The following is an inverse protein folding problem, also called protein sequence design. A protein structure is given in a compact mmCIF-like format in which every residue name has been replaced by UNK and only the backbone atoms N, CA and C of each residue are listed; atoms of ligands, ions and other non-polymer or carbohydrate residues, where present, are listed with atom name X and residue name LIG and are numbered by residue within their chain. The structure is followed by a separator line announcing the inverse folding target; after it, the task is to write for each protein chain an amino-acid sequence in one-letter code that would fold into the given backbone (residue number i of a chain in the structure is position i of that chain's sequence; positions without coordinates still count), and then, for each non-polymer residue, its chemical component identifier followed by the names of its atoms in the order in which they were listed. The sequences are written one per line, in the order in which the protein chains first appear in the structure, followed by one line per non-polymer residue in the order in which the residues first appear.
data_IF_901304102618
#
_entry.id   IF_901304102618
#
_cell.length_a   1.000
_cell.length_b   1.000
_cell.length_c   1.000
_cell.angle_alpha   90.00
_cell.angle_beta   90.00
_cell.angle_gamma   90.00
#
_symmetry.space_group_name_H-M   'P 1'
#
loop_
_entity.id
_entity.type
_entity.pdbx_description
1 polymer ?
#
# COMPACT_ATOMS: atom_id res chain seq x y z
N UNK A 1 82.33 -14.91 22.99
CA UNK A 1 82.25 -16.24 22.91
C UNK A 1 81.00 -16.15 23.81
N UNK A 2 79.45 -16.37 22.99
CA UNK A 2 78.42 -16.58 23.66
C UNK A 2 77.23 -15.65 23.62
N UNK A 3 76.48 -14.99 22.45
CA UNK A 3 74.86 -15.59 22.40
C UNK A 3 74.32 -15.61 23.94
N UNK A 4 73.14 -14.76 23.85
CA UNK A 4 71.09 -15.12 23.43
C UNK A 4 70.69 -14.22 23.82
N UNK A 5 69.97 -13.71 22.90
CA UNK A 5 68.59 -13.35 22.87
C UNK A 5 67.97 -12.59 23.77
N UNK A 6 67.49 -11.74 23.30
CA UNK A 6 65.92 -11.01 23.63
C UNK A 6 65.37 -10.83 22.26
N UNK A 7 63.61 -11.81 22.46
CA UNK A 7 62.86 -11.36 21.66
C UNK A 7 62.63 -10.48 20.42
N UNK A 8 62.14 -9.79 19.86
CA UNK A 8 61.35 -8.92 19.69
C UNK A 8 59.76 -9.10 19.23
N UNK A 9 58.99 -7.94 20.02
CA UNK A 9 58.07 -8.53 20.03
C UNK A 9 57.36 -7.91 18.54
N UNK A 10 56.49 -8.78 17.97
CA UNK A 10 56.47 -8.25 16.17
C UNK A 10 54.93 -7.75 16.91
N UNK A 11 54.53 -6.25 16.78
CA UNK A 11 53.19 -5.98 17.09
C UNK A 11 52.58 -6.28 15.51
N UNK A 12 51.94 -7.10 15.71
CA UNK A 12 51.16 -6.88 14.31
C UNK A 12 49.62 -6.47 14.34
N UNK A 13 50.00 -5.03 13.67
CA UNK A 13 49.09 -4.62 13.58
C UNK A 13 47.47 -5.20 11.94
N UNK A 14 46.90 -5.44 12.91
CA UNK A 14 45.45 -5.76 12.39
C UNK A 14 44.90 -4.57 11.76
N UNK A 15 44.49 -5.09 9.98
CA UNK A 15 43.48 -4.45 9.66
C UNK A 15 42.40 -3.93 10.50
N UNK A 16 42.24 -3.15 10.77
CA UNK A 16 40.64 -2.42 10.93
C UNK A 16 40.08 -2.28 9.54
N UNK A 17 39.88 -3.56 8.86
CA UNK A 17 38.20 -3.51 8.40
C UNK A 17 37.56 -2.39 8.73
N UNK A 18 36.79 -1.41 7.98
CA UNK A 18 35.89 -0.66 8.56
C UNK A 18 35.43 -1.65 7.82
N UNK A 19 34.15 -2.53 8.24
CA UNK A 19 32.56 -2.54 7.85
C UNK A 19 31.86 -1.12 8.01
N UNK A 20 32.07 -0.33 6.99
CA UNK A 20 31.38 0.47 6.66
C UNK A 20 29.86 -0.16 6.59
N UNK A 21 29.17 -0.41 7.66
CA UNK A 21 27.54 -0.97 7.97
C UNK A 21 26.63 -0.21 7.44
N UNK A 22 26.26 -0.07 6.40
CA UNK A 22 25.73 1.31 5.80
C UNK A 22 24.43 0.42 5.92
N UNK A 23 23.55 1.43 7.22
CA UNK A 23 22.32 1.96 8.13
C UNK A 23 21.61 0.73 7.22
N UNK A 24 21.08 -0.63 8.29
CA UNK A 24 19.76 -1.01 7.27
C UNK A 24 18.95 -0.04 7.00
N UNK A 25 18.39 -0.17 5.53
CA UNK A 25 18.27 0.78 5.05
C UNK A 25 16.61 0.64 5.80
N UNK A 26 15.99 1.44 6.34
CA UNK A 26 14.54 1.15 7.11
C UNK A 26 13.61 1.10 5.87
N UNK A 27 12.97 0.14 5.97
CA UNK A 27 11.90 -0.68 5.08
C UNK A 27 10.90 0.36 4.59
N UNK A 28 10.72 0.85 3.30
CA UNK A 28 10.21 1.84 2.84
C UNK A 28 8.85 2.13 3.27
N UNK A 29 8.27 1.04 3.93
CA UNK A 29 6.95 0.83 5.23
C UNK A 29 6.92 1.89 6.33
N UNK A 30 7.90 2.44 6.62
CA UNK A 30 8.60 3.13 8.34
C UNK A 30 8.78 4.77 7.60
N UNK A 31 8.49 5.42 6.63
CA UNK A 31 8.72 7.24 6.50
C UNK A 31 7.62 7.33 7.83
N UNK A 32 7.90 8.35 8.36
CA UNK A 32 8.14 8.71 9.92
C UNK A 32 6.27 9.03 9.17
N UNK A 33 5.67 9.71 8.62
CA UNK A 33 4.49 9.99 7.74
C UNK A 33 3.65 9.11 8.98
N UNK A 34 3.80 7.81 7.87
CA UNK A 34 3.16 6.43 7.79
C UNK A 34 2.75 5.74 9.44
N UNK A 35 3.95 6.01 10.11
CA UNK A 35 3.99 5.88 11.95
C UNK A 35 2.94 5.83 12.48
N UNK A 36 2.24 6.99 12.35
CA UNK A 36 1.42 7.46 12.74
C UNK A 36 -0.13 6.72 12.84
N UNK A 37 -0.32 6.17 11.81
CA UNK A 37 -1.46 5.32 11.27
C UNK A 37 -1.48 3.99 12.20
N UNK A 38 -2.50 3.49 12.43
CA UNK A 38 -2.98 2.26 12.79
C UNK A 38 -2.71 1.22 12.05
N UNK A 39 -1.85 0.28 12.57
CA UNK A 39 -1.42 -1.06 11.66
C UNK A 39 -2.25 -2.00 11.22
N UNK A 40 -3.53 -2.19 11.66
CA UNK A 40 -4.20 -2.81 10.85
C UNK A 40 -5.44 -1.49 10.02
N UNK A 41 -5.75 -1.72 8.68
CA UNK A 41 -6.55 -1.17 8.14
C UNK A 41 -7.65 -2.13 7.36
N UNK A 42 -8.60 -1.45 7.65
CA UNK A 42 -10.00 -2.67 6.92
C UNK A 42 -10.59 -1.61 5.19
N UNK A 43 -10.57 -2.30 4.44
CA UNK A 43 -10.80 -1.70 3.17
C UNK A 43 -12.55 -2.02 2.69
N UNK A 44 -13.04 -0.67 2.20
CA UNK A 44 -14.20 -0.63 1.51
C UNK A 44 -14.71 -0.24 0.39
N UNK A 45 -14.87 -0.77 -0.49
CA UNK A 45 -15.52 -0.93 -1.85
C UNK A 45 -16.58 -0.27 -2.06
N UNK A 46 -16.70 -0.10 -3.14
CA UNK A 46 -18.36 0.55 -3.69
C UNK A 46 -19.38 -0.37 -3.84
N UNK A 47 -19.91 -0.62 -1.98
CA UNK A 47 -20.57 -1.22 -1.61
C UNK A 47 -21.41 -1.00 -0.31
N UNK A 48 -22.92 -1.24 -0.21
CA UNK A 48 -22.88 -0.73 1.51
C UNK A 48 -22.08 -1.46 2.74
N UNK A 49 -21.15 -0.88 3.01
CA UNK A 49 -20.44 -1.63 4.17
C UNK A 49 -21.18 -1.16 5.43
N UNK A 50 -20.79 -2.05 6.55
CA UNK A 50 -20.90 -1.56 7.61
C UNK A 50 -20.27 -1.84 8.43
N UNK A 51 -19.08 -0.99 9.12
CA UNK A 51 -18.19 -0.86 10.20
C UNK A 51 -18.47 -0.41 11.44
N UNK A 52 -19.72 -0.73 12.04
CA UNK A 52 -19.84 0.17 13.66
C UNK A 52 -19.66 -0.70 14.28
N UNK A 53 -18.86 -1.83 13.79
CA UNK A 53 -17.92 -2.46 15.47
C UNK A 53 -16.85 -2.36 15.58
N UNK A 54 -15.83 -1.63 14.49
CA UNK A 54 -14.28 -1.18 14.32
C UNK A 54 -14.12 -0.60 15.57
N UNK A 55 -12.97 -0.86 16.46
CA UNK A 55 -12.46 0.17 17.30
C UNK A 55 -11.62 1.01 16.33
N UNK A 56 -12.20 2.58 16.61
CA UNK A 56 -11.12 3.50 16.07
C UNK A 56 -9.57 3.77 16.60
N UNK A 57 -9.35 3.29 17.57
CA UNK A 57 -7.90 3.22 18.38
C UNK A 57 -7.17 2.77 17.96
N UNK A 58 -7.39 1.24 17.19
CA UNK A 58 -6.38 0.37 16.55
C UNK A 58 -6.48 -0.38 15.36
N UNK A 59 -7.35 0.09 14.53
CA UNK A 59 -7.81 -0.06 13.64
C UNK A 59 -8.78 1.36 12.33
N UNK A 60 -7.59 1.38 11.01
CA UNK A 60 -8.10 2.69 9.91
C UNK A 60 -9.44 2.04 8.87
N UNK A 61 -9.93 2.69 8.78
CA UNK A 61 -10.30 2.38 7.64
C UNK A 61 -10.11 2.91 6.21
N UNK A 62 -9.63 2.22 5.12
CA UNK A 62 -9.43 2.88 3.71
C UNK A 62 -10.77 2.71 3.12
N UNK A 63 -10.77 3.11 2.34
CA UNK A 63 -12.52 3.44 1.68
C UNK A 63 -12.56 3.97 0.28
N UNK A 64 -13.35 3.67 -0.79
CA UNK A 64 -12.93 4.27 -2.14
C UNK A 64 -14.04 5.32 -1.72
N UNK A 65 -13.27 6.18 -1.94
CA UNK A 65 -13.69 7.63 -2.15
C UNK A 65 -14.68 8.12 -3.45
N UNK A 66 -13.91 7.74 -4.43
CA UNK A 66 -13.84 7.85 -5.98
C UNK A 66 -13.20 7.27 -7.02
N UNK A 67 -13.89 6.95 -8.28
CA UNK A 67 -12.97 6.34 -9.51
C UNK A 67 -12.73 7.06 -10.58
N UNK A 68 -11.59 7.50 -10.79
CA UNK A 68 -11.34 8.30 -11.98
C UNK A 68 -11.21 7.45 -13.43
N UNK A 69 -11.75 7.20 -14.34
CA UNK A 69 -12.07 6.67 -15.42
C UNK A 69 -11.28 7.62 -16.77
N UNK A 70 -10.42 6.95 -17.54
CA UNK A 70 -9.69 7.49 -18.57
C UNK A 70 -10.47 6.84 -19.54
N UNK A 71 -10.77 7.19 -20.60
CA UNK A 71 -11.31 6.29 -21.96
C UNK A 71 -11.01 7.38 -23.26
N UNK A 72 -11.30 7.18 -24.25
CA UNK A 72 -11.12 8.08 -25.86
C UNK A 72 -12.16 8.84 -25.68
N UNK A 73 -12.93 9.63 -24.90
CA UNK A 73 -13.40 10.52 -24.48
C UNK A 73 -13.14 11.72 -23.67
N UNK A 74 -12.27 10.88 -22.35
CA UNK A 74 -11.13 11.61 -21.89
C UNK A 74 -11.49 11.33 -20.52
N UNK A 75 -11.96 12.10 -19.26
CA UNK A 75 -11.53 11.73 -18.05
C UNK A 75 -13.08 12.03 -17.77
N UNK A 76 -13.43 10.81 -16.76
CA UNK A 76 -14.94 11.12 -15.96
C UNK A 76 -14.21 10.60 -14.23
N UNK A 77 -15.13 11.59 -13.38
CA UNK A 77 -15.11 11.20 -12.29
C UNK A 77 -16.41 10.86 -11.56
N UNK A 78 -16.09 9.68 -10.64
CA UNK A 78 -17.31 8.92 -10.49
C UNK A 78 -16.81 8.69 -8.85
N UNK A 79 -17.55 9.82 -7.75
CA UNK A 79 -18.05 9.60 -6.60
C UNK A 79 -18.45 8.41 -5.97
N UNK A 80 -17.81 7.77 -4.69
CA UNK A 80 -18.70 6.94 -4.29
C UNK A 80 -20.22 7.14 -3.56
N UNK A 81 -20.93 6.42 -4.36
CA UNK A 81 -22.63 6.32 -3.86
C UNK A 81 -22.91 5.33 -3.29
N UNK A 82 -22.44 4.36 -2.89
CA UNK A 82 -22.82 3.39 -1.66
C UNK A 82 -22.29 3.88 -0.06
N UNK A 83 -23.42 3.64 0.82
CA UNK A 83 -23.43 3.92 2.29
C UNK A 83 -22.14 2.96 2.70
N UNK A 84 -21.64 3.94 3.62
CA UNK A 84 -20.68 3.59 4.98
C UNK A 84 -20.77 3.80 6.25
N UNK A 85 -21.00 3.04 6.82
CA UNK A 85 -21.97 3.09 8.35
C UNK A 85 -20.42 2.88 9.38
N UNK A 86 -20.06 3.80 9.52
CA UNK A 86 -19.03 3.70 10.37
C UNK A 86 -19.32 3.83 12.19
N UNK A 87 -18.59 3.67 12.91
CA UNK A 87 -18.67 3.75 14.37
C UNK A 87 -19.20 5.28 14.79
N UNK A 88 -19.59 5.83 15.49
CA UNK A 88 -19.67 7.15 16.26
C UNK A 88 -18.26 7.62 17.04
N UNK A 89 -17.54 7.83 16.10
CA UNK A 89 -16.14 8.37 16.94
C UNK A 89 -15.89 9.07 15.87
N UNK A 90 -14.78 10.54 16.97
CA UNK A 90 -14.72 11.38 16.38
C UNK A 90 -12.77 11.18 15.99
N UNK A 91 -12.57 10.12 16.14
CA UNK A 91 -11.18 9.88 15.77
C UNK A 91 -10.42 8.61 14.96
N UNK A 92 -11.77 7.94 14.21
CA UNK A 92 -11.63 7.06 13.27
C UNK A 92 -10.88 7.62 11.96
N UNK A 93 -9.70 7.00 12.10
CA UNK A 93 -8.64 7.53 10.92
C UNK A 93 -9.23 6.83 9.80
N UNK A 94 -9.82 7.57 8.89
CA UNK A 94 -10.04 7.04 7.32
C UNK A 94 -9.36 7.65 6.26
N UNK A 95 -9.01 6.98 5.79
CA UNK A 95 -8.12 7.38 4.23
C UNK A 95 -9.05 6.82 2.69
N UNK A 96 -8.71 8.03 2.30
CA UNK A 96 -9.66 8.25 1.31
C UNK A 96 -8.76 7.26 0.29
N UNK A 97 -9.35 6.51 -0.69
CA UNK A 97 -8.73 5.87 -1.61
C UNK A 97 -9.47 6.16 -3.12
N UNK A 98 -8.90 6.46 -4.40
CA UNK A 98 -8.93 7.22 -5.40
C UNK A 98 -8.64 5.45 -6.30
N UNK A 99 -9.63 5.21 -7.14
CA UNK A 99 -9.39 4.09 -7.85
C UNK A 99 -9.01 4.65 -9.19
N UNK A 100 -7.76 4.22 -10.13
CA UNK A 100 -8.09 4.76 -11.29
C UNK A 100 -8.86 3.48 -12.62
N UNK A 101 -8.96 3.82 -13.08
CA UNK A 101 -9.52 3.08 -14.05
C UNK A 101 -9.13 3.33 -16.02
N UNK A 102 -8.18 2.64 -16.87
CA UNK A 102 -8.11 3.01 -17.88
C UNK A 102 -9.08 1.86 -19.08
N UNK A 103 -9.70 2.15 -20.17
CA UNK A 103 -10.68 1.98 -20.63
C UNK A 103 -9.97 1.71 -22.53
N UNK A 104 -9.63 0.99 -23.31
CA UNK A 104 -9.50 1.09 -25.06
C UNK A 104 -9.25 2.31 -25.08
N UNK A 105 -8.35 2.99 -25.70
CA UNK A 105 -8.09 4.22 -26.69
C UNK A 105 -7.97 5.39 -25.34
N UNK A 106 -7.97 5.25 -24.43
CA UNK A 106 -7.76 6.35 -23.10
C UNK A 106 -6.26 7.00 -23.67
N UNK A 107 -6.08 8.28 -23.83
CA UNK A 107 -5.02 8.66 -23.82
C UNK A 107 -4.14 9.44 -22.63
N UNK A 108 -2.94 8.86 -22.91
CA UNK A 108 -2.07 8.62 -21.79
C UNK A 108 -0.88 9.42 -21.68
N UNK A 109 -0.67 11.12 -21.58
CA UNK A 109 0.25 11.86 -21.82
C UNK A 109 0.08 12.50 -20.40
N UNK A 110 1.10 13.58 -20.25
CA UNK A 110 1.33 14.53 -19.08
C UNK A 110 0.17 15.47 -19.07
N UNK A 111 -0.70 15.98 -20.08
CA UNK A 111 -1.64 16.56 -20.12
C UNK A 111 -2.76 15.55 -18.93
N UNK A 112 -3.25 14.70 -19.54
CA UNK A 112 -4.22 13.47 -18.49
C UNK A 112 -3.57 12.85 -17.20
N UNK A 113 -1.98 13.19 -17.06
CA UNK A 113 -1.49 12.58 -16.17
C UNK A 113 -1.72 13.89 -14.71
N UNK A 114 -1.95 15.53 -15.00
CA UNK A 114 -2.08 16.43 -14.29
C UNK A 114 -3.30 16.50 -14.04
N UNK A 115 -3.99 16.45 -15.41
CA UNK A 115 -5.79 16.41 -14.85
C UNK A 115 -6.48 15.38 -13.63
N UNK A 116 -5.50 14.21 -14.00
CA UNK A 116 -5.55 12.95 -13.03
C UNK A 116 -5.17 13.20 -11.59
N UNK A 117 -4.34 13.65 -11.41
CA UNK A 117 -3.57 14.17 -10.41
C UNK A 117 -4.09 15.19 -9.48
N UNK A 118 -4.81 16.05 -9.82
CA UNK A 118 -5.75 17.30 -9.47
C UNK A 118 -6.81 16.72 -8.85
N UNK A 119 -7.65 15.52 -9.82
CA UNK A 119 -8.87 14.71 -9.51
C UNK A 119 -8.59 13.89 -8.19
N UNK A 120 -7.46 13.52 -8.10
CA UNK A 120 -6.98 12.59 -6.78
C UNK A 120 -6.69 13.95 -5.54
N UNK A 121 -6.49 14.62 -5.52
CA UNK A 121 -6.16 15.71 -4.94
C UNK A 121 -7.08 15.98 -3.62
N UNK A 122 -8.46 16.27 -5.05
CA UNK A 122 -9.55 16.46 -4.30
C UNK A 122 -10.24 15.79 -3.61
N UNK A 123 -9.85 14.75 -3.82
CA UNK A 123 -9.72 13.38 -2.39
C UNK A 123 -9.42 13.65 -1.36
N UNK A 124 -8.33 14.28 -1.48
CA UNK A 124 -7.58 14.73 0.03
C UNK A 124 -7.43 15.93 0.96
N UNK A 125 -8.01 17.42 -0.34
CA UNK A 125 -8.25 18.39 0.05
C UNK A 125 -10.00 18.91 0.29
N UNK A 126 -11.15 17.81 0.52
CA UNK A 126 -12.07 18.47 0.70
C UNK A 126 -12.79 19.40 1.77
N UNK A 127 -12.98 20.38 1.19
CA UNK A 127 -13.67 21.73 1.24
C UNK A 127 -14.25 21.35 2.76
N UNK A 128 -14.69 20.76 3.17
CA UNK A 128 -15.97 20.09 4.59
C UNK A 128 -15.36 19.60 5.34
N UNK A 129 -13.64 19.49 5.29
CA UNK A 129 -12.72 19.10 6.47
C UNK A 129 -12.28 20.45 6.98
N UNK A 130 -12.23 20.19 8.29
CA UNK A 130 -10.92 21.02 8.85
C UNK A 130 -9.41 21.29 9.26
N UNK A 131 -9.19 19.82 8.35
CA UNK A 131 -7.81 19.44 8.72
C UNK A 131 -7.29 18.36 7.31
N UNK A 132 -6.32 18.49 6.93
CA UNK A 132 -6.14 17.31 5.75
C UNK A 132 -6.18 15.81 6.37
N UNK A 133 -6.62 15.04 4.93
CA UNK A 133 -6.42 13.79 5.54
C UNK A 133 -5.68 13.11 5.94
N UNK A 134 -5.81 11.74 6.86
CA UNK A 134 -4.88 11.49 7.18
C UNK A 134 -3.58 10.92 6.69
N UNK A 135 -3.69 10.16 5.88
CA UNK A 135 -3.54 10.01 4.16
C UNK A 135 -4.11 9.87 3.12
N UNK A 136 -3.55 9.48 2.06
CA UNK A 136 -4.22 9.39 0.74
C UNK A 136 -3.77 8.29 -0.03
N UNK A 137 -4.18 7.47 -0.37
CA UNK A 137 -3.96 6.03 -1.03
C UNK A 137 -4.53 6.21 -2.84
N UNK A 138 -3.80 5.79 -3.52
CA UNK A 138 -4.09 5.06 -5.14
C UNK A 138 -4.21 3.54 -5.40
N UNK A 139 -5.46 3.33 -6.12
CA UNK A 139 -5.75 2.18 -6.35
C UNK A 139 -5.67 2.04 -7.79
N UNK A 140 -4.90 1.52 -8.61
CA UNK A 140 -4.30 1.35 -10.00
C UNK A 140 -3.70 -0.13 -10.57
N UNK A 141 -4.88 -0.61 -11.01
CA UNK A 141 -3.98 -1.88 -11.50
C UNK A 141 -3.11 -1.79 -13.02
N UNK A 142 -2.16 -1.13 -12.62
CA UNK A 142 -1.50 -0.65 -14.33
C UNK A 142 -0.75 -1.58 -15.11
N UNK A 143 -1.24 -1.27 -16.47
CA UNK A 143 -0.59 -2.52 -17.32
C UNK A 143 0.85 -1.96 -17.34
N UNK A 144 1.77 -2.29 -17.88
CA UNK A 144 3.16 -2.42 -18.25
C UNK A 144 3.84 -0.84 -19.12
N UNK A 145 2.66 -0.69 -19.96
CA UNK A 145 2.80 0.35 -21.11
C UNK A 145 2.16 1.74 -20.36
N UNK A 146 1.27 1.79 -19.10
CA UNK A 146 0.48 2.82 -18.40
C UNK A 146 1.35 3.07 -17.28
N UNK A 147 2.49 2.41 -16.62
CA UNK A 147 3.55 2.74 -15.81
C UNK A 147 4.23 4.27 -15.92
N UNK A 148 4.54 4.00 -16.93
CA UNK A 148 5.32 5.84 -17.31
C UNK A 148 4.59 7.17 -16.72
N UNK A 149 3.43 6.98 -17.29
CA UNK A 149 2.27 7.75 -17.51
C UNK A 149 1.41 7.87 -15.68
N UNK A 150 1.47 6.55 -14.86
CA UNK A 150 1.16 6.65 -13.85
C UNK A 150 2.28 6.83 -12.63
N UNK A 151 3.52 6.77 -13.12
CA UNK A 151 4.40 7.71 -12.66
C UNK A 151 4.40 9.22 -12.41
N UNK A 152 4.04 9.64 -13.36
CA UNK A 152 3.55 11.26 -13.76
C UNK A 152 2.59 11.48 -13.00
N UNK A 153 1.71 10.78 -13.02
CA UNK A 153 0.01 10.93 -12.25
C UNK A 153 1.14 11.06 -10.57
N UNK A 154 1.32 10.03 -10.21
CA UNK A 154 2.16 10.02 -9.09
C UNK A 154 2.93 11.30 -8.56
N UNK A 155 3.96 12.00 -8.97
CA UNK A 155 4.69 12.57 -8.99
C UNK A 155 4.27 14.08 -9.06
N UNK A 156 2.96 14.73 -9.69
CA UNK A 156 1.87 15.28 -9.87
C UNK A 156 1.41 15.20 -8.41
N UNK A 157 0.82 14.43 -8.46
CA UNK A 157 0.22 14.47 -7.33
C UNK A 157 1.02 15.04 -5.98
N UNK A 158 2.21 14.40 -5.93
CA UNK A 158 2.94 14.22 -4.68
C UNK A 158 3.84 15.75 -4.39
N UNK A 159 3.69 16.71 -5.61
CA UNK A 159 4.29 17.84 -5.60
C UNK A 159 3.45 19.09 -4.93
N UNK A 160 1.98 18.49 -4.81
CA UNK A 160 0.48 19.10 -4.79
C UNK A 160 -0.14 18.93 -3.12
N UNK A 161 0.22 17.44 -2.85
CA UNK A 161 0.03 16.96 -1.43
C UNK A 161 0.62 17.65 -0.44
N UNK A 162 0.20 18.39 0.76
CA UNK A 162 0.63 18.69 1.81
C UNK A 162 1.85 17.67 1.91
N UNK A 163 3.16 18.02 2.24
CA UNK A 163 3.84 17.20 2.97
C UNK A 163 3.75 16.44 3.85
N UNK A 164 2.98 16.43 4.89
CA UNK A 164 2.79 15.85 5.86
C UNK A 164 1.47 14.43 5.75
N UNK A 165 0.94 15.03 4.79
CA UNK A 165 0.10 13.84 3.94
C UNK A 165 1.16 12.64 3.55
N UNK A 166 0.43 11.60 3.80
CA UNK A 166 1.47 10.70 3.12
C UNK A 166 0.50 10.03 2.55
N UNK A 167 1.26 9.98 1.26
CA UNK A 167 0.65 9.02 -0.22
C UNK A 167 1.14 7.34 -0.08
N UNK A 168 0.03 6.53 -0.06
CA UNK A 168 0.02 5.35 -0.51
C UNK A 168 -0.41 4.96 -2.05
N UNK A 169 -0.11 3.78 -2.08
CA UNK A 169 -0.61 2.94 -3.20
C UNK A 169 -0.76 1.20 -3.06
N UNK A 170 -1.71 0.64 -4.08
CA UNK A 170 -1.87 -0.67 -3.86
C UNK A 170 -0.86 -1.27 -4.90
N UNK A 171 -0.52 -2.10 -4.84
CA UNK A 171 0.18 -3.09 -6.26
C UNK A 171 -0.08 -4.03 -6.18
N UNK A 172 -0.76 -4.38 -7.75
CA UNK A 172 -0.29 -6.15 -7.48
C UNK A 172 0.88 -6.96 -7.02
N UNK A 173 0.65 -8.14 -6.32
CA UNK A 173 1.53 -8.93 -5.77
C UNK A 173 2.78 -9.17 -6.84
N UNK A 174 2.73 -9.49 -8.24
CA UNK A 174 3.67 -9.79 -8.90
C UNK A 174 4.41 -8.63 -8.72
N UNK A 175 4.49 -7.30 -9.02
CA UNK A 175 5.03 -6.34 -9.35
C UNK A 175 5.73 -6.34 -8.35
N UNK A 176 5.88 -6.81 -6.91
CA UNK A 176 6.59 -6.63 -5.95
C UNK A 176 7.56 -7.82 -5.36
N UNK A 177 7.11 -8.60 -6.35
CA UNK A 177 8.04 -10.09 -6.96
C UNK A 177 8.95 -10.58 -7.67
N UNK A 178 8.17 -10.10 -9.23
CA UNK A 178 8.80 -10.15 -10.25
C UNK A 178 9.68 -9.14 -10.92
N UNK A 179 8.58 -8.07 -10.99
CA UNK A 179 8.67 -6.99 -11.77
C UNK A 179 8.91 -5.60 -11.21
N UNK A 180 9.63 -5.71 -10.40
CA UNK A 180 9.58 -4.32 -8.93
C UNK A 180 10.41 -3.53 -9.65
N UNK A 181 11.11 -2.90 -10.42
CA UNK A 181 11.67 -2.02 -11.11
C UNK A 181 11.63 -1.16 -11.46
N UNK A 182 10.30 -0.72 -11.68
CA UNK A 182 9.59 0.25 -12.47
C UNK A 182 9.25 1.10 -10.67
N UNK A 183 8.74 0.03 -9.81
CA UNK A 183 8.42 0.95 -8.20
C UNK A 183 9.69 1.77 -7.43
N UNK A 184 10.42 1.68 -7.92
CA UNK A 184 11.74 2.35 -7.17
C UNK A 184 12.02 3.67 -7.70
N UNK A 185 12.21 4.80 -6.53
CA UNK A 185 11.83 5.54 -6.90
C UNK A 185 10.80 6.47 -6.85
N UNK A 186 9.52 6.00 -6.69
CA UNK A 186 8.25 6.06 -6.68
C UNK A 186 8.40 7.11 -5.85
N UNK A 187 7.32 8.23 -5.70
CA UNK A 187 7.11 9.48 -5.12
C UNK A 187 5.98 9.41 -3.55
N UNK A 188 6.07 8.07 -3.11
CA UNK A 188 4.89 7.29 -1.86
C UNK A 188 5.63 6.82 -1.01
N UNK A 189 4.63 6.86 0.01
CA UNK A 189 5.12 6.31 1.45
C UNK A 189 4.99 5.23 1.69
N UNK A 190 4.52 4.66 0.87
CA UNK A 190 3.69 3.15 0.87
C UNK A 190 3.00 2.18 -0.18
N UNK A 191 4.02 1.38 -0.49
CA UNK A 191 3.26 0.31 -1.68
C UNK A 191 2.72 -1.23 -0.75
N UNK A 192 1.50 -1.00 -1.13
CA UNK A 192 0.95 -2.06 -0.44
C UNK A 192 0.39 -3.46 -1.52
N UNK A 193 1.56 -4.30 -1.47
CA UNK A 193 1.10 -5.56 -2.53
C UNK A 193 0.04 -6.46 -1.92
N UNK A 194 -1.08 -6.61 -2.91
CA UNK A 194 -2.48 -7.18 -2.81
C UNK A 194 -2.33 -8.82 -3.10
N UNK A 195 -2.13 -9.51 -1.92
CA UNK A 195 -1.65 -10.76 -1.82
C UNK A 195 -3.01 -11.93 -2.12
N UNK A 196 -3.80 -11.32 -2.64
CA UNK A 196 -4.90 -12.26 -3.14
C UNK A 196 -5.56 -12.14 -4.32
N UNK A 197 -6.33 -12.90 -5.03
CA UNK A 197 -6.41 -13.25 -6.16
C UNK A 197 -7.13 -11.85 -7.23
N UNK A 198 -6.00 -11.46 -8.41
CA UNK A 198 -5.85 -10.57 -9.35
C UNK A 198 -6.06 -11.50 -10.50
N UNK A 199 -6.41 -12.72 -10.53
CA UNK A 199 -6.79 -13.58 -11.89
C UNK A 199 -7.78 -13.54 -12.35
N UNK A 200 -8.64 -13.03 -13.52
CA UNK A 200 -9.88 -13.65 -13.74
C UNK A 200 -10.18 -14.87 -13.86
N UNK A 201 -8.92 -15.77 -13.80
CA UNK A 201 -9.49 -17.49 -14.11
C UNK A 201 -9.25 -18.57 -12.77
N UNK A 202 -9.40 -17.50 -11.52
CA UNK A 202 -9.45 -18.17 -10.26
C UNK A 202 -10.98 -18.37 -9.33
N UNK A 203 -11.88 -17.72 -10.51
CA UNK A 203 -13.24 -18.16 -9.78
C UNK A 203 -13.69 -19.23 -9.28
N UNK A 204 -12.78 -20.56 -9.63
CA UNK A 204 -13.58 -21.88 -9.64
C UNK A 204 -12.99 -22.42 -7.88
N UNK A 205 -13.15 -21.72 -6.55
CA UNK A 205 -12.53 -22.12 -5.60
C UNK A 205 -14.50 -22.50 -5.05
N UNK A 206 -14.61 -23.23 -4.30
CA UNK A 206 -15.74 -24.04 -3.14
C UNK A 206 -15.59 -22.78 -2.04
N UNK A 207 -16.91 -22.36 -1.66
CA UNK A 207 -16.91 -21.33 -0.21
C UNK A 207 -15.78 -21.49 0.67
N UNK A 208 -15.39 -22.69 1.04
CA UNK A 208 -14.29 -23.27 2.10
C UNK A 208 -12.33 -23.08 1.71
N UNK A 209 -12.30 -23.26 0.77
CA UNK A 209 -11.35 -23.43 -0.17
C UNK A 209 -10.47 -21.80 0.30
N UNK A 210 -9.82 -21.39 1.33
CA UNK A 210 -8.50 -20.47 0.83
C UNK A 210 -7.32 -21.08 0.14
N UNK A 211 -7.43 -20.93 -1.07
CA UNK A 211 -5.82 -21.03 -1.90
C UNK A 211 -4.72 -20.43 -1.15
N UNK A 212 -3.73 -21.31 -1.38
CA UNK A 212 -2.89 -21.33 -0.49
C UNK A 212 -1.72 -20.29 -1.60
N UNK A 213 -1.07 -19.01 -1.18
CA UNK A 213 0.19 -18.34 -1.69
C UNK A 213 1.00 -19.72 -2.18
N UNK A 214 1.27 -19.56 -3.07
CA UNK A 214 2.71 -20.18 -3.42
C UNK A 214 3.57 -20.65 -2.96
N UNK A 215 4.31 -21.71 -2.30
CA UNK A 215 5.18 -21.72 -1.43
C UNK A 215 6.49 -20.98 -1.71
N UNK A 216 6.82 -20.51 -2.70
CA UNK A 216 7.99 -19.81 -3.61
C UNK A 216 7.46 -18.27 -3.93
N UNK A 217 6.08 -17.54 -3.43
CA UNK A 217 6.26 -16.54 -3.85
C UNK A 217 6.46 -15.77 -2.51
N UNK A 218 7.70 -14.86 -2.95
CA UNK A 218 8.33 -13.69 -2.07
C UNK A 218 7.98 -12.40 -2.53
N UNK A 219 7.97 -11.60 -1.58
CA UNK A 219 8.03 -10.01 -1.56
C UNK A 219 9.73 -9.86 -1.88
N UNK A 220 10.13 -9.27 -3.32
CA UNK A 220 11.37 -8.86 -3.39
C UNK A 220 11.97 -7.28 -3.19
N UNK A 221 10.97 -6.89 -3.70
CA UNK A 221 11.13 -5.47 -3.93
C UNK A 221 10.63 -4.87 -2.16
N UNK A 222 12.48 -3.83 -1.90
CA UNK A 222 12.33 -3.17 -0.32
C UNK A 222 10.90 -2.25 -0.57
N UNK A 223 10.35 -1.81 -1.42
CA UNK A 223 9.67 -0.99 -1.07
C UNK A 223 8.12 -1.10 -0.53
N UNK A 224 7.80 -2.55 -0.88
CA UNK A 224 6.78 -3.50 -0.53
C UNK A 224 6.72 -3.96 1.03
N UNK A 225 7.82 -3.98 1.68
CA UNK A 225 7.94 -5.31 2.41
C UNK A 225 7.70 -5.02 3.98
N UNK A 226 6.98 -3.52 4.30
CA UNK A 226 6.58 -3.28 5.61
C UNK A 226 5.10 -3.52 5.26
N UNK A 227 4.41 -3.40 4.67
CA UNK A 227 2.54 -3.76 4.20
C UNK A 227 2.22 -4.75 3.32
N UNK A 228 1.30 -5.26 3.76
CA UNK A 228 0.76 -6.46 2.95
C UNK A 228 -0.81 -6.27 2.85
N UNK A 229 -1.14 -6.58 1.48
CA UNK A 229 -3.06 -6.57 1.27
C UNK A 229 -3.63 -8.08 1.62
N UNK A 230 -4.33 -8.41 2.49
CA UNK A 230 -4.83 -9.50 2.53
C UNK A 230 -5.96 -9.80 2.26
N UNK A 231 -6.99 -10.53 1.99
CA UNK A 231 -8.61 -11.15 1.67
C UNK A 231 -9.06 -11.90 2.92
N UNK A 232 -10.34 -11.46 3.12
CA UNK A 232 -10.95 -12.17 4.00
C UNK A 232 -11.12 -14.01 3.58
N UNK A 233 -11.06 -14.02 2.31
CA UNK A 233 -11.37 -15.57 2.14
C UNK A 233 -9.80 -16.42 1.50
N UNK A 234 -8.68 -15.77 1.92
CA UNK A 234 -7.45 -16.52 1.02
C UNK A 234 -6.53 -16.89 2.40
N UNK A 235 -5.79 -17.49 2.16
CA UNK A 235 -4.77 -17.77 3.17
C UNK A 235 -3.74 -16.78 3.21
N UNK A 236 -4.02 -16.43 4.21
CA UNK A 236 -2.74 -15.53 5.08
C UNK A 236 -1.50 -15.80 5.12
N UNK A 237 -0.48 -15.09 4.35
CA UNK A 237 0.87 -15.03 4.66
C UNK A 237 1.36 -15.64 6.07
N UNK A 238 2.21 -16.72 6.70
CA UNK A 238 2.85 -16.57 7.76
C UNK A 238 3.25 -15.78 8.59
N UNK A 239 4.18 -14.69 7.57
CA UNK A 239 4.42 -13.18 8.34
C UNK A 239 3.61 -12.15 7.89
N UNK A 240 2.79 -11.58 9.08
CA UNK A 240 1.99 -10.83 9.06
C UNK A 240 2.77 -9.94 10.06
N UNK A 241 3.51 -10.06 11.12
CA UNK A 241 4.26 -9.75 12.47
C UNK A 241 5.19 -8.22 11.52
N UNK A 242 5.42 -7.29 12.57
CA UNK A 242 6.23 -5.57 11.77
C UNK A 242 5.77 -5.31 10.72
N UNK A 243 4.53 -5.76 10.03
CA UNK A 243 3.53 -5.05 9.02
C UNK A 243 2.66 -4.23 9.22
N UNK A 244 1.95 -3.45 8.56
CA UNK A 244 0.86 -3.07 8.22
C UNK A 244 -0.16 -3.66 7.65
N UNK A 245 -0.86 -4.04 7.94
CA UNK A 245 -2.03 -4.80 7.64
C UNK A 245 -3.19 -4.47 6.95
N UNK A 246 -3.37 -4.87 5.66
CA UNK A 246 -4.71 -4.44 4.51
C UNK A 246 -5.67 -5.44 4.68
N UNK A 247 -6.77 -5.38 4.98
CA UNK A 247 -7.69 -6.33 4.82
C UNK A 247 -8.93 -6.18 4.18
N UNK A 248 -9.00 -6.71 2.69
CA UNK A 248 -10.05 -6.69 1.56
C UNK A 248 -11.44 -7.59 1.86
N UNK A 249 -11.68 -6.98 2.11
CA UNK A 249 -13.53 -7.81 1.86
C UNK A 249 -13.67 -8.50 0.38
N UNK A 250 -14.16 -9.68 0.66
CA UNK A 250 -14.25 -10.67 -0.77
C UNK A 250 -15.69 -10.09 -1.12
N UNK A 251 -16.61 -10.11 -0.12
CA UNK A 251 -17.97 -10.32 0.19
C UNK A 251 -18.71 -8.46 0.27
N UNK A 252 -17.89 -7.97 1.24
CA UNK A 252 -18.34 -6.95 2.09
C UNK A 252 -18.46 -7.35 3.56
N UNK A 253 -18.11 -6.70 4.24
CA UNK A 253 -18.00 -6.49 5.78
C UNK A 253 -19.18 -6.96 6.38
N UNK A 254 -20.59 -7.05 5.52
CA UNK A 254 -21.59 -7.78 6.31
C UNK A 254 -21.61 -9.19 6.21
N UNK A 255 -20.65 -9.59 4.97
CA UNK A 255 -20.71 -11.37 4.92
C UNK A 255 -19.60 -11.76 5.27
N UNK A 256 -18.67 -10.90 5.08
CA UNK A 256 -17.23 -11.57 5.85
C UNK A 256 -16.57 -11.24 7.05
N UNK A 257 -17.61 -10.89 7.79
CA UNK A 257 -17.05 -11.17 9.60
C UNK A 257 -16.24 -10.64 9.83
N UNK A 258 -16.65 -8.87 10.30
CA UNK A 258 -15.79 -7.59 10.73
C UNK A 258 -15.29 -8.19 12.01
N UNK A 259 -15.65 -8.58 12.85
CA UNK A 259 -15.21 -8.31 14.34
C UNK A 259 -14.22 -9.73 14.69
N UNK A 260 -14.59 -10.71 13.75
CA UNK A 260 -13.83 -12.08 13.61
C UNK A 260 -12.48 -12.06 13.10
N UNK A 261 -12.79 -11.53 12.12
CA UNK A 261 -11.26 -11.13 10.85
C UNK A 261 -10.55 -10.20 11.61
N UNK A 262 -10.73 -9.24 12.45
CA UNK A 262 -10.18 -8.33 13.09
C UNK A 262 -9.39 -9.29 14.37
N UNK A 263 -10.35 -9.92 15.14
CA UNK A 263 -9.70 -10.97 16.20
C UNK A 263 -8.80 -11.77 15.82
N UNK A 264 -8.55 -12.65 14.37
CA UNK A 264 -8.36 -13.25 13.69
C UNK A 264 -6.94 -12.98 13.60
N UNK A 265 -6.44 -11.69 13.35
CA UNK A 265 -4.91 -10.88 13.54
C UNK A 265 -4.22 -10.68 14.39
N UNK A 266 -4.87 -10.09 15.80
CA UNK A 266 -4.58 -10.13 17.20
C UNK A 266 -4.94 -10.96 18.52
#
# INVERSE_FOLDING_TARGET
MSWIRYAAWAILLAPLCAINGAAPRIPHSQTPRMRALPRLTVWAWERREDLRSLDPHTTAVAYLDRTITLDARGITTTPRRQPLLLPAADNLTRIPVVRIETAPGAQLNDDTAEITARRILEAALRNDLEAPVPALQIDFDAKLSERPWYRTVLEHTRQELPPAVPLSMTALASWCSYDGSWLRGLPVDEIVPMLFRMEPDRRQFAPNDRPAIPQQFAIRESACMGSVGISTREAWPRVLAGRRVYVFPDRGWQRDGLSETVKELW
#
